data_IF_059477503019
#
_entry.id   IF_059477503019
#
_cell.length_a   1.000
_cell.length_b   1.000
_cell.length_c   1.000
_cell.angle_alpha   90.00
_cell.angle_beta   90.00
_cell.angle_gamma   90.00
#
_symmetry.space_group_name_H-M   'P 1'
#
loop_
_entity.id
_entity.type
_entity.pdbx_description
1 polymer ?
#
# COMPACT_ATOMS: atom_id res chain seq x y z
N UNK A 1 -22.74 8.21 -13.30
CA UNK A 1 -22.56 6.97 -12.85
C UNK A 1 -22.28 5.84 -12.94
N UNK A 2 -21.21 5.33 -13.94
CA UNK A 2 -21.10 4.38 -14.39
C UNK A 2 -20.13 3.40 -13.29
N UNK A 3 -20.84 2.04 -13.58
CA UNK A 3 -20.33 0.88 -12.37
C UNK A 3 -18.59 1.13 -12.31
N UNK A 4 -17.70 1.15 -13.73
CA UNK A 4 -16.64 0.88 -13.18
C UNK A 4 -15.69 1.24 -12.11
N UNK A 5 -15.76 2.61 -12.21
CA UNK A 5 -14.90 3.32 -11.06
C UNK A 5 -14.36 2.96 -9.67
N UNK A 6 -15.33 2.36 -8.85
CA UNK A 6 -15.25 1.76 -7.85
C UNK A 6 -14.22 0.13 -7.79
N UNK A 7 -14.10 -0.36 -8.87
CA UNK A 7 -13.29 -1.40 -9.01
C UNK A 7 -12.37 -1.29 -9.45
N UNK A 8 -11.98 0.22 -10.20
CA UNK A 8 -10.50 0.56 -9.95
C UNK A 8 -9.94 1.36 -9.20
N UNK A 9 -10.83 1.89 -8.15
CA UNK A 9 -9.97 2.00 -6.78
C UNK A 9 -9.82 0.99 -5.95
N UNK A 10 -10.54 0.27 -5.66
CA UNK A 10 -10.57 -1.24 -4.92
C UNK A 10 -9.13 -1.93 -5.47
N UNK A 11 -8.87 -1.83 -6.51
CA UNK A 11 -7.78 -2.68 -7.85
C UNK A 11 -6.48 -1.91 -7.14
N UNK A 12 -6.82 -0.62 -7.31
CA UNK A 12 -5.41 0.42 -6.94
C UNK A 12 -4.93 0.50 -5.71
N UNK A 13 -5.81 0.10 -4.61
CA UNK A 13 -5.62 -0.15 -3.25
C UNK A 13 -5.12 -1.37 -2.72
N UNK A 14 -5.86 -2.59 -3.36
CA UNK A 14 -5.13 -3.88 -3.49
C UNK A 14 -3.77 -3.97 -4.10
N UNK A 15 -3.15 -3.37 -5.39
CA UNK A 15 -1.72 -3.28 -5.50
C UNK A 15 -0.43 -2.24 -4.79
N UNK A 16 -1.38 -1.41 -4.02
CA UNK A 16 -0.73 -0.21 -3.77
C UNK A 16 -0.39 -1.15 -2.66
N UNK A 17 -1.21 -1.61 -1.91
CA UNK A 17 -1.35 -2.76 -0.42
C UNK A 17 -0.30 -3.51 -0.67
N UNK A 18 -0.54 -4.38 -1.89
CA UNK A 18 0.68 -5.52 -2.00
C UNK A 18 1.78 -5.31 -2.23
N UNK A 19 2.38 -3.68 -2.72
CA UNK A 19 3.27 -3.24 -3.06
C UNK A 19 4.30 -2.65 -1.85
N UNK A 20 3.22 -1.80 -1.01
CA UNK A 20 3.38 -1.45 0.36
C UNK A 20 4.10 -2.85 1.44
N UNK A 21 3.79 -3.78 0.77
CA UNK A 21 3.83 -4.63 2.00
C UNK A 21 4.90 -5.27 1.32
N UNK A 22 5.24 -5.87 0.40
CA UNK A 22 6.52 -6.21 -0.81
C UNK A 22 7.83 -5.04 0.18
N UNK A 23 7.55 -3.97 -0.16
CA UNK A 23 8.59 -3.31 0.45
C UNK A 23 9.07 -3.10 1.75
N UNK A 24 7.85 -3.64 3.01
CA UNK A 24 8.34 -3.68 4.00
C UNK A 24 9.15 -5.14 3.94
N UNK A 25 8.91 -5.91 3.08
CA UNK A 25 9.48 -6.94 3.24
C UNK A 25 10.97 -7.58 2.62
N UNK A 26 11.06 -6.91 1.65
CA UNK A 26 12.50 -6.57 0.85
C UNK A 26 13.26 -5.35 0.86
N UNK A 27 12.76 -4.31 1.16
CA UNK A 27 13.56 -3.02 1.61
C UNK A 27 13.45 -2.78 2.73
N UNK A 28 12.37 -2.90 4.03
CA UNK A 28 12.15 -2.60 5.39
C UNK A 28 13.65 -3.33 6.03
N UNK A 29 14.42 -2.16 7.00
CA UNK A 29 15.26 -2.09 8.14
C UNK A 29 14.60 -3.11 8.88
N UNK A 30 14.82 -4.31 9.00
CA UNK A 30 14.96 -5.48 10.29
C UNK A 30 15.41 -4.80 11.83
N UNK A 31 16.19 -3.71 12.17
CA UNK A 31 16.58 -3.14 13.11
C UNK A 31 15.77 -1.76 13.52
N UNK A 32 14.47 -1.94 13.16
CA UNK A 32 13.42 -0.99 13.90
C UNK A 32 13.63 0.38 13.27
N UNK A 33 14.95 0.96 13.09
CA UNK A 33 15.70 2.02 12.48
C UNK A 33 14.33 2.69 11.48
N UNK A 34 13.54 2.46 10.72
CA UNK A 34 12.75 3.08 10.11
C UNK A 34 11.40 2.85 10.35
N UNK A 35 10.15 4.11 10.71
CA UNK A 35 9.28 3.67 11.50
C UNK A 35 8.10 3.71 10.94
N UNK A 36 8.02 3.95 9.30
CA UNK A 36 7.36 3.48 8.49
C UNK A 36 7.25 2.00 8.29
N UNK A 37 8.49 1.50 8.27
CA UNK A 37 8.95 0.00 8.06
C UNK A 37 8.77 -0.73 9.20
N UNK A 38 9.08 -0.53 10.40
CA UNK A 38 8.94 -1.34 11.21
C UNK A 38 7.76 -2.04 11.18
N UNK A 39 6.32 -1.77 11.27
CA UNK A 39 5.27 -2.28 11.62
C UNK A 39 4.68 -2.55 9.83
N UNK A 40 4.73 -3.98 9.55
CA UNK A 40 3.88 -4.61 8.14
C UNK A 40 2.68 -3.99 8.11
N UNK A 41 1.88 -3.90 9.39
CA UNK A 41 0.36 -3.41 8.65
C UNK A 41 0.42 -1.53 8.41
N UNK A 42 1.51 -1.03 9.05
CA UNK A 42 1.39 0.34 8.58
C UNK A 42 2.03 0.37 7.13
N UNK A 43 3.24 -0.14 6.94
CA UNK A 43 3.88 0.08 5.11
C UNK A 43 2.65 -0.68 4.05
N UNK A 44 1.85 -1.62 5.01
CA UNK A 44 0.94 -2.06 3.92
C UNK A 44 -0.07 -0.99 3.68
N UNK A 45 -0.92 -0.63 4.80
CA UNK A 45 -2.00 0.47 4.96
C UNK A 45 -1.09 2.23 4.08
N UNK A 46 0.00 2.53 4.06
CA UNK A 46 0.75 3.50 3.60
C UNK A 46 0.44 2.98 2.45
N UNK A 47 1.22 1.80 1.38
CA UNK A 47 1.05 1.52 0.10
C UNK A 47 -0.55 1.47 -0.50
N UNK A 48 -1.59 1.02 0.23
CA UNK A 48 -2.83 0.55 -0.15
C UNK A 48 -3.34 2.38 -0.21
N UNK A 49 -3.17 3.31 0.77
CA UNK A 49 -3.57 4.54 0.28
C UNK A 49 -2.95 5.54 -1.11
N UNK A 50 -2.06 4.82 -1.00
CA UNK A 50 -1.04 5.37 -2.07
C UNK A 50 -1.36 5.26 -3.21
N UNK A 51 -1.73 3.91 -3.46
CA UNK A 51 -2.70 2.88 -4.54
C UNK A 51 -3.55 3.52 -4.56
N UNK A 52 -4.78 4.20 -4.12
CA UNK A 52 -5.88 4.58 -3.90
C UNK A 52 -5.78 5.92 -4.15
N UNK A 53 -4.47 6.70 -3.82
CA UNK A 53 -4.75 8.47 -4.17
C UNK A 53 -4.22 8.42 -5.49
N UNK A 54 -3.63 7.69 -5.82
CA UNK A 54 -3.17 7.27 -7.49
C UNK A 54 -4.10 7.07 -8.60
N UNK A 55 -5.08 6.51 -7.98
CA UNK A 55 -6.14 5.66 -8.60
C UNK A 55 -7.20 7.02 -8.14
N UNK A 56 -7.56 7.56 -7.89
CA UNK A 56 -8.59 8.29 -7.36
C UNK A 56 -8.73 9.43 -8.54
#
# INVERSE_FOLDING_TARGET
MTHPELLKRVFGFIVGAVLGFAYYKFVGCSTGACPITSNPWISTVYGGVLGLLITL
#
